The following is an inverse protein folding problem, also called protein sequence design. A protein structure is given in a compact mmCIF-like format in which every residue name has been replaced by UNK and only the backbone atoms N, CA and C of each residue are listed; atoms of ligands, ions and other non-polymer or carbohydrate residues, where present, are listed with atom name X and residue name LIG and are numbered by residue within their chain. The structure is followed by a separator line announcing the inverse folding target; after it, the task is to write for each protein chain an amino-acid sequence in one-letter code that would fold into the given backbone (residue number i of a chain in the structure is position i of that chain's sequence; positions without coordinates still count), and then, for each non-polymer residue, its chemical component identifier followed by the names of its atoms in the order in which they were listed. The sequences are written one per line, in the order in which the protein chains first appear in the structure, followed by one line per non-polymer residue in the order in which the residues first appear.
data_IF_903880992042
#
_entry.id   IF_903880992042
#
_cell.length_a   1.000
_cell.length_b   1.000
_cell.length_c   1.000
_cell.angle_alpha   90.00
_cell.angle_beta   90.00
_cell.angle_gamma   90.00
#
_symmetry.space_group_name_H-M   'P 1'
#
loop_
_entity.id
_entity.type
_entity.pdbx_description
1 polymer ?
#
# COMPACT_ATOMS: atom_id res chain seq x y z
N UNK A 1 10.70 -11.42 -19.29
CA UNK A 1 9.40 -11.78 -19.54
C UNK A 1 8.47 -10.41 -18.52
N UNK A 2 7.58 -10.17 -19.75
CA UNK A 2 6.86 -8.93 -19.54
C UNK A 2 5.35 -9.07 -18.68
N UNK A 3 5.21 -8.90 -17.39
CA UNK A 3 4.10 -8.99 -16.97
C UNK A 3 2.70 -8.40 -17.85
N UNK A 4 1.94 -9.01 -18.58
CA UNK A 4 1.00 -8.23 -18.93
C UNK A 4 0.16 -8.13 -17.98
N UNK A 5 0.02 -6.66 -17.42
CA UNK A 5 -0.83 -5.73 -17.25
C UNK A 5 -2.52 -6.49 -17.83
N UNK A 6 -2.98 -7.15 -17.09
CA UNK A 6 -4.44 -7.30 -17.79
C UNK A 6 -5.33 -5.23 -17.38
N UNK A 7 -5.31 -4.79 -18.36
CA UNK A 7 -5.91 -3.24 -17.66
C UNK A 7 -6.79 -2.81 -17.08
N UNK A 8 -7.62 -4.28 -17.21
CA UNK A 8 -9.46 -4.00 -16.47
C UNK A 8 -9.83 -4.70 -15.35
N UNK A 9 -8.51 -4.94 -14.47
CA UNK A 9 -8.67 -5.30 -13.30
C UNK A 9 -7.98 -5.42 -12.23
N UNK A 10 -7.01 -3.85 -12.59
CA UNK A 10 -6.24 -3.34 -11.57
C UNK A 10 -7.64 -1.88 -10.81
N UNK A 11 -6.56 -1.92 -9.66
CA UNK A 11 -7.53 -0.34 -8.78
C UNK A 11 -6.22 0.37 -8.19
N UNK A 12 -5.77 1.66 -7.86
CA UNK A 12 -5.41 2.49 -7.66
C UNK A 12 -6.17 3.15 -6.35
N UNK A 13 -5.19 3.16 -5.47
CA UNK A 13 -4.89 3.52 -4.11
C UNK A 13 -3.93 4.82 -3.74
N UNK A 14 -4.35 5.58 -3.30
CA UNK A 14 -3.69 6.84 -2.73
C UNK A 14 -3.43 5.82 -1.03
N UNK A 15 -2.27 5.86 -0.49
CA UNK A 15 -1.56 5.42 0.75
C UNK A 15 -1.37 6.12 1.35
N UNK A 16 -1.27 7.14 2.63
CA UNK A 16 -0.60 7.70 3.42
C UNK A 16 -0.06 7.19 4.60
N UNK A 17 1.04 7.07 4.74
CA UNK A 17 1.70 6.66 6.14
C UNK A 17 1.81 7.34 7.29
N UNK A 18 1.33 7.63 8.66
CA UNK A 18 1.52 8.45 9.38
C UNK A 18 2.61 7.63 10.47
N UNK A 19 3.74 8.07 10.90
CA UNK A 19 4.66 7.61 12.08
C UNK A 19 4.53 8.46 13.13
N UNK A 20 4.29 7.76 14.38
CA UNK A 20 4.26 9.19 15.97
C UNK A 20 5.44 9.90 15.65
N UNK A 21 6.81 9.80 15.06
CA UNK A 21 7.60 10.84 15.46
C UNK A 21 8.04 11.82 14.06
N UNK A 22 6.93 11.63 13.30
CA UNK A 22 6.88 12.30 11.85
C UNK A 22 8.16 11.64 11.07
N UNK A 23 8.92 10.93 11.23
CA UNK A 23 10.14 10.85 10.21
C UNK A 23 9.29 9.90 9.19
N UNK A 24 10.08 10.68 7.68
CA UNK A 24 9.70 10.50 6.50
C UNK A 24 10.59 9.18 6.25
N UNK A 25 10.05 8.19 5.36
CA UNK A 25 10.49 7.01 5.18
C UNK A 25 11.00 7.20 3.85
N UNK A 26 12.12 6.84 3.15
CA UNK A 26 12.37 6.11 1.88
C UNK A 26 11.31 5.24 0.86
N UNK A 27 11.34 5.17 0.08
CA UNK A 27 10.79 4.28 -0.93
C UNK A 27 10.74 3.06 -0.22
N UNK A 28 11.49 2.31 -0.12
CA UNK A 28 12.31 1.03 0.11
C UNK A 28 11.22 0.89 1.40
N UNK A 29 11.95 1.52 2.80
CA UNK A 29 11.22 1.28 3.76
C UNK A 29 9.81 1.61 3.85
N UNK A 30 9.13 2.27 2.92
CA UNK A 30 7.84 2.05 3.05
C UNK A 30 7.17 1.23 2.21
N UNK A 31 7.69 0.86 1.37
CA UNK A 31 7.76 -0.76 0.62
C UNK A 31 7.56 -2.00 1.69
N UNK A 32 8.71 -2.01 2.32
CA UNK A 32 8.99 -3.16 3.66
C UNK A 32 7.69 -2.55 4.98
N UNK A 33 7.43 -1.76 4.95
CA UNK A 33 6.16 -1.65 5.87
C UNK A 33 5.19 -2.01 5.08
N UNK A 34 4.49 -1.92 4.20
CA UNK A 34 3.62 -2.33 3.72
C UNK A 34 3.57 -4.11 3.36
N UNK A 35 4.97 -4.73 3.23
CA UNK A 35 5.02 -5.97 2.96
C UNK A 35 5.15 -6.53 4.55
N UNK A 36 5.47 -5.69 5.59
CA UNK A 36 5.29 -6.22 6.95
C UNK A 36 3.86 -6.64 7.32
N UNK A 37 2.80 -5.11 7.31
CA UNK A 37 1.57 -5.15 7.08
C UNK A 37 0.85 -6.51 6.65
N UNK A 38 0.91 -7.00 4.96
CA UNK A 38 0.37 -7.77 4.85
C UNK A 38 0.95 -8.83 4.86
N UNK A 39 2.24 -9.12 5.67
CA UNK A 39 2.28 -10.12 6.35
C UNK A 39 2.20 -10.63 7.84
N UNK A 40 2.19 -9.17 8.16
CA UNK A 40 1.78 -9.42 9.95
C UNK A 40 -0.32 -9.84 9.82
N UNK A 41 -1.42 -9.54 8.93
CA UNK A 41 -2.46 -10.12 9.15
C UNK A 41 -2.81 -11.12 8.32
N UNK A 42 -2.07 -11.25 7.55
CA UNK A 42 -2.28 -12.29 6.36
C UNK A 42 -0.85 -13.61 6.32
N UNK A 43 0.17 -13.24 6.88
CA UNK A 43 1.09 -14.37 6.62
C UNK A 43 2.11 -14.05 5.43
N UNK A 44 2.98 -15.52 5.16
CA UNK A 44 3.54 -15.65 3.92
C UNK A 44 3.22 -15.45 2.72
N UNK A 45 1.51 -15.64 3.08
CA UNK A 45 0.50 -15.85 1.61
C UNK A 45 0.29 -14.03 1.37
N UNK A 46 0.15 -13.42 2.40
CA UNK A 46 0.10 -11.83 2.04
C UNK A 46 0.73 -11.31 1.60
N UNK A 47 2.19 -11.24 2.11
CA UNK A 47 3.56 -11.35 0.95
C UNK A 47 3.43 -10.91 -0.39
N UNK A 48 2.70 -12.07 -0.97
CA UNK A 48 2.51 -12.54 -2.18
C UNK A 48 1.79 -11.57 -3.03
N UNK A 49 0.72 -10.68 -2.55
CA UNK A 49 0.02 -9.59 -3.21
C UNK A 49 0.73 -8.81 -3.83
N UNK A 50 0.50 -8.99 -5.36
CA UNK A 50 1.41 -8.11 -5.64
C UNK A 50 1.05 -6.71 -5.99
N UNK A 51 1.86 -5.39 -5.44
CA UNK A 51 1.35 -3.83 -5.86
C UNK A 51 2.62 -3.59 -6.59
N UNK A 52 2.50 -2.23 -7.55
CA UNK A 52 3.43 -1.69 -8.19
C UNK A 52 3.17 0.11 -7.13
N UNK A 53 4.38 0.53 -6.73
CA UNK A 53 4.22 2.18 -6.68
C UNK A 53 4.38 3.03 -7.62
N UNK A 54 3.48 3.60 -7.97
CA UNK A 54 3.32 4.40 -9.73
C UNK A 54 4.46 6.01 -8.86
N UNK A 55 4.10 6.43 -7.92
CA UNK A 55 4.48 7.70 -7.41
C UNK A 55 4.27 7.83 -5.81
N UNK A 56 5.67 8.07 -5.38
CA UNK A 56 6.05 8.35 -3.83
C UNK A 56 6.52 9.52 -3.42
N UNK A 57 5.64 10.53 -2.57
CA UNK A 57 5.86 11.74 -1.90
C UNK A 57 5.97 11.38 -0.48
N UNK A 58 7.10 11.11 -0.12
CA UNK A 58 7.53 11.03 1.57
C UNK A 58 6.89 10.56 2.63
N UNK A 59 5.21 10.59 2.65
CA UNK A 59 4.51 9.66 3.09
C UNK A 59 3.35 9.51 2.69
N UNK A 60 3.04 9.76 1.12
CA UNK A 60 2.05 9.42 0.12
C UNK A 60 2.89 8.63 -1.02
N UNK A 61 2.05 7.37 -0.95
CA UNK A 61 2.61 6.48 -2.06
C UNK A 61 1.06 6.02 -3.08
N UNK A 62 1.15 6.64 -4.02
CA UNK A 62 0.67 6.35 -4.83
C UNK A 62 0.73 4.65 -5.29
N UNK A 63 -0.66 3.60 -5.42
CA UNK A 63 -0.21 2.30 -5.40
C UNK A 63 -1.00 1.81 -6.53
N UNK A 64 -0.62 0.85 -7.33
CA UNK A 64 -1.68 0.22 -8.25
C UNK A 64 -1.48 -1.31 -7.73
N UNK A 65 -2.47 -2.59 -7.81
CA UNK A 65 -2.90 -3.77 -7.40
C UNK A 65 -3.69 -4.49 -8.11
N UNK A 66 -3.86 -5.62 -7.97
CA UNK A 66 -5.00 -6.17 -8.24
C UNK A 66 -6.69 -5.89 -7.22
N UNK A 67 -7.50 -5.97 -8.43
CA UNK A 67 -8.93 -5.53 -7.33
C UNK A 67 -9.20 -6.42 -6.39
N UNK A 68 -8.96 -7.65 -6.87
CA UNK A 68 -9.29 -8.89 -6.13
C UNK A 68 -8.39 -9.02 -4.81
N UNK A 69 -7.36 -8.14 -4.72
CA UNK A 69 -6.64 -8.54 -3.51
C UNK A 69 -6.90 -7.12 -2.62
N UNK A 70 -7.82 -6.11 -3.13
CA UNK A 70 -7.82 -5.23 -2.11
C UNK A 70 -8.31 -5.13 -0.66
N UNK A 71 -9.55 -6.20 -0.69
CA UNK A 71 -9.62 -6.27 0.84
C UNK A 71 -8.70 -6.76 1.26
N UNK A 72 -8.26 -7.47 1.16
CA UNK A 72 -6.81 -8.33 1.76
C UNK A 72 -5.90 -7.23 2.16
N UNK A 73 -5.33 -6.36 1.32
CA UNK A 73 -4.56 -4.77 1.09
C UNK A 73 -5.42 -4.20 2.34
N UNK A 74 -6.34 -3.80 2.17
CA UNK A 74 -6.77 -2.91 2.92
C UNK A 74 -6.98 -3.21 4.27
N UNK A 75 -7.22 -4.00 4.52
CA UNK A 75 -7.21 -4.33 5.81
C UNK A 75 -6.18 -5.05 6.37
N UNK A 76 -4.97 -4.86 5.84
CA UNK A 76 -3.49 -5.37 6.48
C UNK A 76 -3.06 -3.84 6.67
N UNK A 77 -2.81 -3.07 6.19
CA UNK A 77 -2.19 -1.88 6.19
C UNK A 77 -3.92 -1.40 7.30
N UNK A 78 -4.60 -1.09 7.65
CA UNK A 78 -5.99 -0.44 8.39
C UNK A 78 -5.57 -0.86 9.96
N UNK A 79 -5.44 -2.34 10.05
CA UNK A 79 -4.87 -3.01 11.31
C UNK A 79 -3.47 -2.86 11.59
N UNK A 80 -2.91 -2.36 10.91
CA UNK A 80 -1.38 -2.17 11.00
C UNK A 80 -0.71 -1.39 11.95
N UNK A 81 -0.35 -1.25 13.00
CA UNK A 81 -0.57 -0.21 14.49
C UNK A 81 1.48 0.13 14.86
N UNK A 82 1.81 -0.52 14.42
CA UNK A 82 3.32 -0.36 14.65
C UNK A 82 4.41 -0.83 13.48
N UNK A 83 5.61 0.07 13.07
CA UNK A 83 6.18 -0.38 12.20
C UNK A 83 7.87 -0.72 12.70
N UNK A 84 8.70 -0.92 13.00
CA UNK A 84 9.93 -0.68 13.57
C UNK A 84 10.19 0.10 14.98
N UNK A 85 9.16 -0.81 15.80
CA UNK A 85 9.27 -0.20 16.98
C UNK A 85 8.17 1.03 17.31
N UNK A 86 7.83 1.56 16.14
CA UNK A 86 7.06 2.87 16.36
C UNK A 86 5.77 2.84 15.95
N UNK A 87 4.81 3.75 16.77
CA UNK A 87 3.14 3.46 16.31
C UNK A 87 3.19 3.80 14.97
N UNK A 88 2.08 3.66 14.31
CA UNK A 88 1.67 3.94 12.89
C UNK A 88 0.51 3.99 12.28
N UNK A 89 0.03 4.47 11.34
CA UNK A 89 -1.22 4.25 11.13
C UNK A 89 -1.01 4.68 9.47
N UNK A 90 -1.71 3.80 8.85
CA UNK A 90 -2.06 3.79 7.29
C UNK A 90 -3.48 4.63 7.31
N UNK A 91 -3.40 5.28 6.09
CA UNK A 91 -4.46 6.12 5.86
C UNK A 91 -4.69 5.41 3.99
N UNK A 92 -5.61 4.92 3.92
CA UNK A 92 -5.95 3.92 2.79
C UNK A 92 -7.24 5.02 1.91
N UNK A 93 -6.84 5.81 0.79
CA UNK A 93 -7.83 6.32 -0.09
C UNK A 93 -8.10 5.94 -1.51
N UNK A 94 -9.24 6.39 -2.06
CA UNK A 94 -9.45 5.74 -3.44
C UNK A 94 -9.08 6.58 -4.07
N UNK A 95 -8.08 6.20 -5.08
CA UNK A 95 -7.79 7.58 -5.89
C UNK A 95 -8.72 7.59 -7.16
N UNK A 96 -9.14 8.74 -6.80
CA UNK A 96 -10.70 9.38 -7.52
C UNK A 96 -10.18 10.03 -9.23
N UNK A 97 -9.37 9.35 -9.94
CA UNK A 97 -9.34 10.01 -11.48
C UNK A 97 -10.49 9.78 -12.26
N UNK A 98 -11.82 10.14 -11.87
CA UNK A 98 -12.82 10.92 -12.43
C UNK A 98 -13.57 12.37 -12.15
N UNK A 99 -13.39 13.23 -12.53
CA UNK A 99 -14.73 13.23 -14.05
C UNK A 99 -13.51 14.30 -15.00
N UNK A 100 -13.03 14.77 -15.83
CA UNK A 100 -12.80 15.82 -16.42
C UNK A 100 -13.67 15.66 -17.89
N UNK A 101 -14.79 16.50 -18.13
CA UNK A 101 -15.65 16.13 -19.15
C UNK A 101 -15.48 16.91 -20.14
#
# INVERSE_FOLDING_TARGET
MGKKKNVDNSITLLVHLELEDATQLTQFEYECAILSALESLHGQIGSAINFDIESYDQSFAKLTLNKSDMIKFWSALSLYGYYEGKRCAFRVAYDCQKINH
#
